data_IF_509398242449
#
_entry.id   IF_509398242449
#
_cell.length_a   1.000
_cell.length_b   1.000
_cell.length_c   1.000
_cell.angle_alpha   90.00
_cell.angle_beta   90.00
_cell.angle_gamma   90.00
#
_symmetry.space_group_name_H-M   'P 1'
#
loop_
_entity.id
_entity.type
_entity.pdbx_description
1 polymer ?
#
# COMPACT_ATOMS: atom_id res chain seq x y z
N UNK A 1 5.11 -16.19 16.43
CA UNK A 1 6.21 -15.79 16.05
C UNK A 1 6.49 -14.49 15.84
N UNK A 2 7.60 -14.09 16.35
CA UNK A 2 7.68 -12.89 16.35
C UNK A 2 8.73 -12.17 15.13
N UNK A 3 8.18 -12.12 14.46
CA UNK A 3 8.88 -11.83 13.16
C UNK A 3 8.92 -10.36 13.47
N UNK A 4 10.10 -9.73 13.28
CA UNK A 4 10.39 -8.42 13.40
C UNK A 4 9.47 -7.28 12.12
N UNK A 5 9.77 -5.92 12.91
CA UNK A 5 9.06 -5.14 11.65
C UNK A 5 9.81 -5.25 9.97
N UNK A 6 8.83 -5.43 9.72
CA UNK A 6 9.00 -5.65 7.91
C UNK A 6 9.62 -4.20 7.01
N UNK A 7 10.20 -3.82 6.76
CA UNK A 7 10.57 -2.70 6.17
C UNK A 7 10.88 -3.28 4.72
N UNK A 8 9.85 -2.32 3.84
CA UNK A 8 9.03 -2.52 2.85
C UNK A 8 9.94 -0.82 1.32
N UNK A 9 10.19 -1.15 0.64
CA UNK A 9 9.68 -0.03 -0.84
C UNK A 9 8.77 0.61 -0.61
N UNK A 10 7.93 1.40 -1.21
CA UNK A 10 6.71 2.08 -1.76
C UNK A 10 6.53 0.78 -2.83
N UNK A 11 7.34 0.71 -3.67
CA UNK A 11 7.15 0.03 -4.99
C UNK A 11 6.86 -2.07 -4.24
N UNK A 12 7.61 -2.37 -3.81
CA UNK A 12 6.84 -3.57 -2.97
C UNK A 12 6.01 -3.52 -2.25
N UNK A 13 5.38 -2.64 -1.37
CA UNK A 13 4.20 -2.63 -0.75
C UNK A 13 3.44 -2.32 -1.56
N UNK A 14 3.22 -1.87 -2.95
CA UNK A 14 2.39 -1.90 -4.10
C UNK A 14 2.06 -3.19 -4.75
N UNK A 15 3.30 -4.04 -4.95
CA UNK A 15 3.49 -5.13 -5.39
C UNK A 15 2.54 -6.09 -4.69
N UNK A 16 2.96 -6.09 -3.10
CA UNK A 16 2.17 -6.97 -2.27
C UNK A 16 0.47 -7.11 -2.13
N UNK A 17 0.13 -5.65 -2.33
CA UNK A 17 -1.08 -4.90 -2.43
C UNK A 17 -1.61 -5.47 -3.68
N UNK A 18 -1.24 -5.87 -5.03
CA UNK A 18 -1.61 -6.49 -5.66
C UNK A 18 -1.87 -7.88 -5.76
N UNK A 19 -1.12 -8.62 -5.50
CA UNK A 19 -0.86 -9.76 -5.09
C UNK A 19 -2.04 -10.28 -4.26
N UNK A 20 -3.07 -9.15 -3.29
CA UNK A 20 -4.11 -9.84 -2.97
C UNK A 20 -5.76 -9.93 -3.67
N UNK A 21 -6.18 -11.01 -3.54
CA UNK A 21 -7.38 -11.27 -3.99
C UNK A 21 -8.11 -9.90 -4.28
N UNK A 22 -9.07 -9.82 -5.11
CA UNK A 22 -9.69 -9.25 -5.25
C UNK A 22 -11.09 -9.31 -4.04
N UNK A 23 -11.19 -8.03 -3.89
CA UNK A 23 -12.83 -8.74 -2.48
C UNK A 23 -14.35 -9.27 -3.18
N UNK A 24 -13.87 -9.87 -2.22
CA UNK A 24 -15.29 -10.88 -2.41
C UNK A 24 -16.37 -9.97 -2.00
N UNK A 25 -18.11 -10.07 -2.32
CA UNK A 25 -18.96 -9.58 -1.88
C UNK A 25 -19.39 -10.14 -0.43
N UNK A 26 -18.70 -11.16 -0.06
CA UNK A 26 -18.84 -11.81 1.96
C UNK A 26 -17.83 -10.97 2.18
N UNK A 27 -16.69 -10.19 1.72
CA UNK A 27 -15.47 -9.71 2.15
C UNK A 27 -16.12 -8.67 3.44
N UNK A 28 -15.57 -8.60 4.75
CA UNK A 28 -15.96 -7.70 6.07
C UNK A 28 -15.36 -6.15 5.10
N UNK A 29 -16.55 -5.26 5.69
CA UNK A 29 -16.54 -3.93 5.14
C UNK A 29 -15.07 -3.35 5.53
N UNK A 30 -14.71 -3.38 6.95
CA UNK A 30 -13.51 -2.74 7.52
C UNK A 30 -12.34 -3.47 6.56
N UNK A 31 -12.17 -4.76 6.24
CA UNK A 31 -11.01 -5.23 5.45
C UNK A 31 -10.89 -4.70 4.10
N UNK A 32 -12.27 -4.28 2.98
CA UNK A 32 -11.95 -3.65 2.29
C UNK A 32 -12.27 -2.29 2.52
N UNK A 33 -12.47 -1.63 3.27
CA UNK A 33 -12.29 0.08 3.46
C UNK A 33 -10.25 0.00 3.88
N UNK A 34 -9.63 -0.78 4.35
CA UNK A 34 -8.46 -1.00 4.86
C UNK A 34 -7.73 -0.91 4.12
N UNK A 35 -8.03 -1.78 3.07
CA UNK A 35 -7.44 -2.10 1.78
C UNK A 35 -7.07 -0.76 0.63
N UNK A 36 -8.33 -0.13 0.51
CA UNK A 36 -8.66 1.50 -0.15
C UNK A 36 -7.37 1.81 0.10
N UNK A 37 -7.89 2.29 1.77
CA UNK A 37 -6.74 3.27 2.66
C UNK A 37 -5.56 3.42 2.24
N UNK A 38 -4.71 1.90 2.42
CA UNK A 38 -3.70 1.40 2.02
C UNK A 38 -3.31 2.19 0.79
N UNK A 39 -3.75 1.48 -0.31
CA UNK A 39 -3.87 1.94 -2.05
C UNK A 39 -3.32 3.24 -2.16
N UNK A 40 -4.92 4.47 -1.44
CA UNK A 40 -4.58 5.63 -1.30
C UNK A 40 -3.52 6.34 -0.55
N UNK A 41 -2.99 5.58 0.68
CA UNK A 41 -1.49 6.36 1.23
C UNK A 41 -0.98 5.98 0.12
N UNK A 42 -0.33 4.96 -0.61
CA UNK A 42 1.09 4.53 -1.36
C UNK A 42 0.86 5.19 -2.39
N UNK A 43 -0.35 5.94 -3.21
CA UNK A 43 -0.26 6.40 -4.11
C UNK A 43 0.27 7.84 -3.72
N UNK A 44 -0.51 8.35 -3.02
CA UNK A 44 0.06 9.32 -1.96
C UNK A 44 1.54 10.10 -1.87
N UNK A 45 1.86 8.85 -1.27
CA UNK A 45 3.38 8.72 -0.67
C UNK A 45 4.04 8.86 -2.10
N UNK A 46 3.86 7.89 -3.47
CA UNK A 46 4.47 7.73 -4.94
C UNK A 46 4.18 9.11 -5.14
N UNK A 47 3.27 9.68 -5.49
CA UNK A 47 3.51 11.07 -5.76
C UNK A 47 3.93 12.48 -5.40
N UNK A 48 4.02 11.99 -4.11
CA UNK A 48 5.25 12.56 -2.57
C UNK A 48 6.15 12.67 -3.29
N UNK A 49 6.60 11.62 -2.95
CA UNK A 49 8.38 11.37 -3.58
C UNK A 49 8.88 11.54 -4.84
N UNK A 50 8.07 11.28 -6.01
CA UNK A 50 8.54 12.14 -7.38
C UNK A 50 8.77 13.61 -7.48
N UNK A 51 8.01 14.26 -6.25
CA UNK A 51 7.90 15.99 -7.01
C UNK A 51 9.29 15.97 -5.55
N UNK A 52 10.34 15.84 -4.77
CA UNK A 52 10.76 16.03 -4.15
C UNK A 52 12.71 15.86 -4.83
N UNK A 53 12.57 15.60 -5.78
CA UNK A 53 14.10 15.76 -6.68
C UNK A 53 14.09 17.15 -6.72
N UNK A 54 14.52 17.74 -5.62
CA UNK A 54 15.33 19.15 -6.40
C UNK A 54 16.32 19.21 -7.08
N UNK A 55 16.33 19.68 -8.78
CA UNK A 55 16.63 19.23 -9.47
C UNK A 55 17.60 20.66 -9.64
N UNK A 56 18.96 19.98 -8.86
CA UNK A 56 20.08 20.77 -8.64
C UNK A 56 20.85 21.36 -10.18
#
# INVERSE_FOLDING_TARGET
MNRGPIILTIEEAEYLLDQMPMPQPDEDELVTKLRTRLRDLLASLRSGAEGTVKKD
#
